data_IF_361242957022
#
_entry.id   IF_361242957022
#
_cell.length_a   1.000
_cell.length_b   1.000
_cell.length_c   1.000
_cell.angle_alpha   90.00
_cell.angle_beta   90.00
_cell.angle_gamma   90.00
#
_symmetry.space_group_name_H-M   'P 1'
#
loop_
_entity.id
_entity.type
_entity.pdbx_description
1 polymer ?
#
# COMPACT_ATOMS: atom_id res chain seq x y z
N UNK A 1 -28.49 -17.40 4.65
CA UNK A 1 -28.13 -17.62 5.80
C UNK A 1 -27.39 -16.15 6.18
N UNK A 2 -27.94 -14.89 6.86
CA UNK A 2 -27.56 -13.96 7.35
C UNK A 2 -26.46 -13.07 6.37
N UNK A 3 -26.87 -12.46 5.68
CA UNK A 3 -25.67 -11.67 5.04
C UNK A 3 -25.71 -10.48 5.65
N UNK A 4 -23.97 -10.49 5.91
CA UNK A 4 -23.82 -8.99 6.48
C UNK A 4 -22.59 -8.80 5.48
N UNK A 5 -22.78 -7.50 4.78
CA UNK A 5 -21.83 -6.87 4.25
C UNK A 5 -20.58 -5.89 4.97
N UNK A 6 -19.23 -6.86 5.04
CA UNK A 6 -18.70 -5.84 5.75
C UNK A 6 -18.12 -4.92 4.86
N UNK A 7 -18.24 -3.53 4.42
CA UNK A 7 -17.90 -2.90 4.20
C UNK A 7 -16.61 -2.14 3.85
N UNK A 8 -15.31 -2.12 3.17
CA UNK A 8 -14.34 -1.38 3.92
C UNK A 8 -14.43 0.10 4.28
N UNK A 9 -13.99 0.27 5.23
CA UNK A 9 -14.23 2.02 4.97
C UNK A 9 -12.42 2.30 5.64
N UNK A 10 -12.16 3.35 4.62
CA UNK A 10 -10.81 4.21 4.89
C UNK A 10 -11.49 5.24 6.38
N UNK A 11 -11.44 4.55 7.63
CA UNK A 11 -11.49 5.40 8.74
C UNK A 11 -10.55 5.94 9.33
N UNK A 12 -9.51 7.17 8.78
CA UNK A 12 -8.14 7.59 9.30
C UNK A 12 -8.44 7.77 10.69
N UNK A 13 -8.92 8.05 11.63
CA UNK A 13 -9.14 8.10 12.68
C UNK A 13 -9.92 6.85 13.54
N UNK A 14 -9.57 5.47 13.22
CA UNK A 14 -10.52 4.42 13.48
C UNK A 14 -9.84 4.51 14.54
N UNK A 15 -10.95 3.66 15.85
CA UNK A 15 -10.32 3.36 17.08
C UNK A 15 -11.28 2.79 17.17
N UNK A 16 -11.35 1.74 17.80
CA UNK A 16 -11.93 0.60 18.70
C UNK A 16 -11.42 -0.09 19.72
N UNK A 17 -12.25 0.01 20.93
CA UNK A 17 -11.97 -1.31 22.22
C UNK A 17 -12.81 -2.17 21.87
N UNK A 18 -11.66 -3.15 22.77
CA UNK A 18 -12.60 -4.96 22.31
C UNK A 18 -11.87 -6.22 22.65
N UNK A 19 -11.95 -7.24 22.08
CA UNK A 19 -11.38 -8.26 22.31
C UNK A 19 -10.48 -8.62 21.66
N UNK A 20 -9.08 -8.75 21.93
CA UNK A 20 -8.23 -9.93 20.68
C UNK A 20 -8.30 -10.42 20.95
N UNK A 21 -7.88 -11.69 19.79
CA UNK A 21 -7.24 -13.33 19.93
C UNK A 21 -6.02 -13.52 19.04
N UNK A 22 -5.71 -14.56 18.83
CA UNK A 22 -4.35 -15.05 17.18
C UNK A 22 -4.74 -15.98 17.57
N UNK A 23 -4.28 -15.92 15.99
CA UNK A 23 -4.26 -17.58 15.29
C UNK A 23 -3.56 -18.32 15.74
N UNK A 24 -4.46 -19.44 16.08
CA UNK A 24 -4.39 -20.98 16.79
C UNK A 24 -3.37 -21.71 15.50
N UNK A 25 -2.47 -22.64 16.30
CA UNK A 25 -2.23 -23.54 15.68
C UNK A 25 -2.73 -24.44 14.02
N UNK A 26 -2.11 -24.68 12.88
CA UNK A 26 -2.54 -25.21 11.48
C UNK A 26 -3.02 -23.57 10.78
N UNK A 27 -2.31 -22.52 11.03
CA UNK A 27 -2.66 -21.80 9.99
C UNK A 27 -1.70 -20.76 9.29
N UNK A 28 -0.27 -21.47 9.68
CA UNK A 28 0.98 -21.22 9.09
C UNK A 28 0.85 -21.65 7.75
N UNK A 29 1.64 -20.84 6.63
CA UNK A 29 1.58 -21.13 5.18
C UNK A 29 0.37 -20.95 4.54
N UNK A 30 -0.67 -20.69 5.07
CA UNK A 30 -2.18 -20.40 4.60
C UNK A 30 -2.12 -18.79 3.49
N UNK A 31 -3.17 -18.77 2.73
CA UNK A 31 -3.23 -17.27 2.39
C UNK A 31 -4.01 -16.65 3.06
N UNK A 32 -3.77 -15.75 2.99
CA UNK A 32 -4.16 -14.29 4.01
C UNK A 32 -5.33 -14.03 2.94
N UNK A 33 -6.34 -13.03 3.37
CA UNK A 33 -7.24 -12.33 1.99
C UNK A 33 -6.56 -11.29 0.99
N UNK A 34 -5.63 -10.91 1.19
CA UNK A 34 -4.77 -9.90 0.00
C UNK A 34 -3.55 -11.00 -0.37
N UNK A 35 -3.79 -12.41 -0.28
CA UNK A 35 -2.84 -13.40 -0.93
C UNK A 35 -1.27 -13.28 -0.26
N UNK A 36 -0.95 -12.96 0.40
CA UNK A 36 0.39 -13.24 1.76
C UNK A 36 0.58 -14.29 2.01
N UNK A 37 1.44 -14.63 2.06
CA UNK A 37 1.95 -16.61 2.99
C UNK A 37 1.93 -15.58 4.24
N UNK A 38 0.39 -16.82 5.43
CA UNK A 38 0.72 -15.85 6.41
C UNK A 38 1.76 -16.80 7.65
N UNK A 39 3.17 -15.61 8.19
CA UNK A 39 3.47 -16.72 8.63
C UNK A 39 3.31 -16.13 10.58
N UNK A 40 3.18 -16.75 11.29
CA UNK A 40 2.93 -16.56 12.86
C UNK A 40 3.63 -15.94 13.72
N UNK A 41 5.18 -15.39 13.13
CA UNK A 41 6.34 -14.89 13.41
C UNK A 41 6.49 -13.42 12.87
N UNK A 42 5.85 -13.26 11.85
CA UNK A 42 5.61 -11.86 11.33
C UNK A 42 4.56 -10.93 12.73
N UNK A 43 4.34 -9.49 12.31
CA UNK A 43 3.18 -8.34 13.21
C UNK A 43 2.24 -8.30 12.21
N UNK A 44 1.26 -9.66 12.01
CA UNK A 44 0.45 -9.40 11.58
C UNK A 44 -0.90 -9.30 12.04
N UNK A 45 -2.28 -9.10 11.57
CA UNK A 45 -3.56 -9.00 11.89
C UNK A 45 -4.80 -9.24 11.13
N UNK A 46 -5.74 -10.04 11.67
CA UNK A 46 -7.18 -9.97 10.66
C UNK A 46 -7.72 -8.77 11.49
N UNK A 47 -9.10 -7.99 10.14
CA UNK A 47 -9.71 -7.32 10.94
C UNK A 47 -10.66 -7.10 9.55
N UNK A 48 -11.88 -6.84 10.30
CA UNK A 48 -13.20 -7.05 9.61
C UNK A 48 -13.59 -5.86 8.39
N UNK A 49 -13.21 -4.74 8.58
CA UNK A 49 -13.43 -3.88 7.61
C UNK A 49 -12.12 -2.82 7.72
N UNK A 50 -11.14 -2.82 8.03
CA UNK A 50 -10.07 -1.91 7.44
C UNK A 50 -9.73 -2.12 6.22
N UNK A 51 -8.96 -1.14 5.61
CA UNK A 51 -8.28 -1.90 4.24
C UNK A 51 -7.18 -2.55 4.04
N UNK A 52 -7.13 -3.83 3.10
CA UNK A 52 -5.70 -4.59 3.18
C UNK A 52 -4.92 -3.99 2.49
N UNK A 53 -3.65 -3.91 1.82
CA UNK A 53 -3.29 -3.74 4.11
C UNK A 53 -3.25 -2.07 4.55
N UNK A 54 -3.33 -2.47 5.64
CA UNK A 54 -3.46 -1.25 6.93
C UNK A 54 -2.22 -1.73 7.96
N UNK A 55 -2.37 -0.33 8.57
CA UNK A 55 -1.20 -1.10 9.80
C UNK A 55 -2.06 -0.01 10.91
N UNK A 56 -2.11 -0.72 12.38
CA UNK A 56 -2.72 -0.41 13.41
C UNK A 56 -2.12 -0.48 14.70
N UNK A 57 -1.63 0.23 15.45
CA UNK A 57 -1.34 0.25 17.32
C UNK A 57 -2.84 -0.61 17.71
N UNK A 58 -1.88 -1.81 18.55
CA UNK A 58 -2.68 -2.43 19.42
C UNK A 58 -1.99 -2.42 20.81
N UNK A 59 -3.01 -2.13 21.44
CA UNK A 59 -2.21 -1.73 23.11
C UNK A 59 -3.23 -2.35 23.74
N UNK A 60 -2.76 -4.02 24.61
CA UNK A 60 -2.95 -4.79 25.71
C UNK A 60 -3.39 -3.93 27.16
N UNK A 61 -5.02 -3.97 27.52
CA UNK A 61 -5.08 -2.67 28.51
C UNK A 61 -5.16 -3.34 29.80
N UNK A 62 -4.74 -4.25 30.10
CA UNK A 62 -4.54 -5.13 31.08
C UNK A 62 -3.23 -4.93 31.72
N UNK A 63 -2.40 -4.69 30.79
CA UNK A 63 -0.69 -4.04 30.99
C UNK A 63 0.01 -3.19 30.38
N UNK A 64 -1.07 -2.48 29.54
CA UNK A 64 -0.33 -0.96 29.13
C UNK A 64 0.44 -1.45 27.70
N UNK A 65 1.02 -2.47 27.40
CA UNK A 65 1.99 -2.83 26.28
C UNK A 65 1.57 -2.55 25.19
N UNK A 66 1.62 -2.33 23.90
CA UNK A 66 1.15 -2.01 22.60
C UNK A 66 2.30 -2.59 21.36
N UNK A 67 1.76 -2.58 20.54
CA UNK A 67 2.56 -3.11 18.91
C UNK A 67 1.94 -2.71 17.96
N UNK A 68 2.74 -1.94 16.81
CA UNK A 68 2.20 -1.70 15.43
C UNK A 68 2.09 -3.02 14.93
N UNK A 69 1.34 -3.41 14.25
CA UNK A 69 0.86 -4.69 13.32
C UNK A 69 0.53 -4.22 11.72
N UNK A 70 0.80 -5.16 10.88
CA UNK A 70 0.28 -5.04 9.57
C UNK A 70 -1.40 -5.62 9.61
N UNK A 71 -2.01 -5.09 9.19
CA UNK A 71 -3.78 -5.82 8.60
C UNK A 71 -3.92 -6.31 7.44
N UNK A 72 -3.60 -7.18 7.04
CA UNK A 72 -3.20 -8.19 5.76
C UNK A 72 -4.98 -9.15 5.42
N UNK A 73 -5.33 -9.95 6.42
CA UNK A 73 -6.16 -10.61 6.65
C UNK A 73 -7.56 -10.27 6.99
N UNK A 74 -8.67 -11.08 6.63
CA UNK A 74 -9.99 -10.78 7.12
C UNK A 74 -10.33 -11.89 8.04
N UNK A 75 -11.26 -10.83 9.12
CA UNK A 75 -11.66 -11.53 10.45
C UNK A 75 -11.57 -10.32 11.65
N UNK A 76 -11.80 -10.87 12.87
CA UNK A 76 -12.89 -12.16 13.17
C UNK A 76 -14.40 -11.93 12.77
N UNK A 77 -14.83 -13.20 12.51
CA UNK A 77 -16.53 -13.09 12.36
C UNK A 77 -16.82 -13.77 13.43
N UNK A 78 -16.17 -14.25 14.38
CA UNK A 78 -16.54 -14.28 15.78
C UNK A 78 -17.15 -12.82 16.13
N UNK A 79 -18.18 -12.58 17.17
CA UNK A 79 -19.18 -11.56 16.91
C UNK A 79 -18.17 -10.67 18.63
N UNK A 80 -17.28 -11.27 19.53
CA UNK A 80 -17.15 -10.74 20.43
C UNK A 80 -15.39 -10.29 20.39
N UNK A 81 -14.96 -10.86 19.38
CA UNK A 81 -13.43 -10.34 19.28
C UNK A 81 -13.54 -9.21 18.40
N UNK A 82 -12.57 -8.50 17.80
CA UNK A 82 -12.80 -7.13 17.26
C UNK A 82 -11.35 -7.64 16.51
N UNK A 83 -10.27 -8.15 16.52
CA UNK A 83 -8.83 -8.48 15.87
C UNK A 83 -8.40 -9.60 16.39
N UNK A 84 -7.98 -10.58 15.08
CA UNK A 84 -7.04 -11.43 15.37
C UNK A 84 -5.62 -11.69 15.11
N UNK A 85 -4.37 -11.25 15.68
CA UNK A 85 -3.26 -11.17 15.54
C UNK A 85 -2.67 -12.74 15.46
N UNK A 86 -1.30 -12.32 15.15
CA UNK A 86 -0.37 -13.48 15.02
C UNK A 86 0.16 -14.19 16.27
N UNK A 87 1.01 -14.67 16.01
CA UNK A 87 1.31 -15.18 18.02
C UNK A 87 2.60 -14.69 17.96
N UNK A 88 3.61 -13.85 17.25
CA UNK A 88 4.27 -13.22 17.82
C UNK A 88 3.96 -11.75 18.36
N UNK A 89 2.82 -11.54 17.81
CA UNK A 89 2.10 -10.23 18.33
C UNK A 89 1.28 -10.43 20.29
N UNK A 90 0.68 -11.40 19.51
CA UNK A 90 0.35 -12.06 21.00
C UNK A 90 1.41 -12.21 22.15
N UNK A 91 2.80 -12.61 22.07
CA UNK A 91 3.71 -12.76 22.46
C UNK A 91 4.38 -11.29 23.33
N UNK A 92 4.48 -10.26 22.42
CA UNK A 92 4.73 -9.20 22.42
C UNK A 92 3.84 -7.91 23.86
N UNK A 93 2.41 -8.16 23.27
CA UNK A 93 1.99 -8.13 23.99
C UNK A 93 1.36 -8.14 25.11
N UNK A 94 2.07 -9.40 25.40
CA UNK A 94 1.64 -10.54 26.70
C UNK A 94 0.58 -11.53 27.19
N UNK A 95 0.01 -11.98 26.12
CA UNK A 95 -1.59 -12.52 26.17
C UNK A 95 -1.14 -13.81 25.19
N UNK A 96 -0.56 -14.39 24.78
CA UNK A 96 -0.25 -15.73 24.08
C UNK A 96 -0.50 -17.00 25.01
N UNK A 97 -0.60 -16.51 26.39
CA UNK A 97 -0.70 -17.88 27.07
C UNK A 97 -2.14 -17.79 27.51
N UNK A 98 -2.62 -16.79 27.79
CA UNK A 98 -4.23 -16.85 27.55
C UNK A 98 -5.43 -16.72 26.44
N UNK A 99 -4.90 -16.58 25.41
CA UNK A 99 -5.46 -16.75 24.34
C UNK A 99 -6.34 -15.45 23.51
N UNK A 100 -6.90 -14.57 24.80
CA UNK A 100 -7.41 -13.18 24.21
C UNK A 100 -7.14 -12.52 25.60
N UNK A 101 -7.01 -10.83 24.79
CA UNK A 101 -6.93 -10.06 26.01
C UNK A 101 -7.86 -8.62 25.39
N UNK A 102 -8.58 -8.04 26.38
CA UNK A 102 -8.92 -6.70 26.12
C UNK A 102 -7.81 -5.10 25.40
N UNK A 103 -7.88 -5.32 24.05
CA UNK A 103 -7.72 -4.32 24.29
C UNK A 103 -8.11 -2.88 23.36
N UNK A 104 -7.21 -1.89 22.90
CA UNK A 104 -7.15 -0.77 22.15
C UNK A 104 -6.85 -0.95 20.93
N UNK A 105 -8.05 -0.58 19.73
CA UNK A 105 -6.71 -0.84 18.50
C UNK A 105 -6.94 0.72 17.54
N UNK A 106 -6.09 1.22 17.59
CA UNK A 106 -6.08 2.15 16.37
C UNK A 106 -5.40 2.40 15.58
N UNK A 107 -5.84 3.25 13.89
CA UNK A 107 -5.06 2.87 13.07
C UNK A 107 -3.80 4.14 13.17
N UNK A 108 -2.76 3.43 12.11
CA UNK A 108 -1.55 4.59 12.14
C UNK A 108 -0.98 4.17 11.00
N UNK A 109 0.06 4.98 10.82
CA UNK A 109 0.61 5.42 9.27
C UNK A 109 2.26 5.26 9.80
N UNK A 110 2.73 3.99 9.87
CA UNK A 110 4.29 4.13 10.11
C UNK A 110 5.19 4.41 9.29
N UNK A 111 6.16 5.62 9.38
CA UNK A 111 6.82 5.92 8.14
C UNK A 111 7.55 4.82 7.38
N UNK A 112 7.65 4.79 6.17
CA UNK A 112 8.29 3.26 5.64
C UNK A 112 8.07 2.05 5.38
N UNK A 113 6.69 2.03 6.23
CA UNK A 113 5.52 1.15 5.97
C UNK A 113 4.96 0.74 4.60
N UNK A 114 4.61 -0.07 3.88
CA UNK A 114 3.84 -0.09 2.32
C UNK A 114 1.93 -0.02 3.05
N UNK A 115 1.73 1.25 3.49
CA UNK A 115 0.51 1.92 3.61
C UNK A 115 -0.37 2.22 2.55
N UNK A 116 -1.27 1.21 1.64
CA UNK A 116 -2.01 2.09 1.22
C UNK A 116 -2.97 3.44 1.45
N UNK A 117 -2.03 4.32 1.05
CA UNK A 117 -2.14 5.88 1.23
C UNK A 117 -2.57 6.70 0.67
N UNK A 118 -4.09 7.39 0.86
CA UNK A 118 -4.21 8.29 0.42
C UNK A 118 -3.21 9.50 0.82
N UNK A 119 -2.79 10.32 -0.06
CA UNK A 119 -1.75 11.66 0.63
C UNK A 119 -2.51 12.21 1.54
N UNK A 120 -1.79 13.25 2.36
CA UNK A 120 -0.54 13.59 2.57
C UNK A 120 0.22 13.70 4.28
N UNK A 121 1.35 14.54 4.87
CA UNK A 121 2.16 14.94 3.92
C UNK A 121 3.66 14.79 4.77
N UNK A 122 4.90 15.08 4.39
CA UNK A 122 6.13 15.09 5.75
C UNK A 122 6.51 14.04 6.02
N UNK A 123 7.33 13.11 5.35
CA UNK A 123 8.60 12.93 5.59
C UNK A 123 9.46 11.77 4.28
N UNK A 124 10.45 12.58 3.51
CA UNK A 124 11.41 12.04 2.92
C UNK A 124 11.41 10.93 3.12
N UNK A 125 11.28 9.62 2.09
CA UNK A 125 12.01 8.28 2.00
C UNK A 125 12.77 8.54 0.99
N UNK A 126 14.28 7.84 1.40
CA UNK A 126 15.10 7.29 0.06
C UNK A 126 14.09 7.56 -1.10
N UNK A 127 13.87 8.05 -2.33
CA UNK A 127 13.45 7.89 -3.05
C UNK A 127 13.81 6.66 -4.02
N UNK A 128 13.17 6.00 -4.00
CA UNK A 128 13.10 5.23 -5.31
C UNK A 128 13.08 6.22 -6.65
N UNK A 129 13.96 6.45 -7.17
CA UNK A 129 14.08 7.69 -8.32
C UNK A 129 12.98 7.58 -9.35
N UNK A 130 11.95 8.58 -9.37
CA UNK A 130 10.92 8.15 -9.96
C UNK A 130 11.19 8.25 -11.53
N UNK A 131 10.39 6.80 -11.98
CA UNK A 131 10.93 6.24 -13.43
C UNK A 131 10.02 7.29 -13.92
N UNK A 132 10.38 7.91 -15.45
CA UNK A 132 9.95 8.17 -16.31
C UNK A 132 10.14 7.36 -17.81
N UNK A 133 9.14 7.30 -18.96
CA UNK A 133 9.44 6.77 -20.14
C UNK A 133 9.60 8.58 -21.03
N UNK A 134 10.84 8.29 -21.39
CA UNK A 134 10.52 9.20 -22.35
C UNK A 134 10.19 8.97 -23.94
N UNK A 135 9.34 9.41 -24.46
CA UNK A 135 8.90 9.41 -25.93
C UNK A 135 9.90 9.74 -26.76
N UNK A 136 9.84 11.18 -26.62
CA UNK A 136 10.45 12.26 -27.66
C UNK A 136 11.49 13.53 -27.54
N UNK A 137 12.04 14.28 -28.22
CA UNK A 137 12.18 15.45 -27.89
C UNK A 137 11.91 16.02 -29.41
N UNK A 138 11.86 17.60 -29.51
CA UNK A 138 10.92 18.09 -29.67
C UNK A 138 11.72 19.66 -30.13
N UNK A 139 12.03 19.75 -31.21
CA UNK A 139 12.64 21.23 -31.76
C UNK A 139 11.02 22.25 -31.43
N UNK A 140 9.74 21.92 -31.56
CA UNK A 140 8.84 22.54 -31.89
C UNK A 140 7.58 22.36 -30.51
N UNK A 141 7.64 22.84 -29.67
CA UNK A 141 6.37 22.81 -28.25
C UNK A 141 5.49 22.54 -28.52
N UNK A 142 5.01 23.01 -29.84
CA UNK A 142 3.32 23.13 -29.39
C UNK A 142 3.34 21.41 -30.63
N UNK A 143 4.23 20.87 -31.26
CA UNK A 143 3.88 19.33 -31.69
C UNK A 143 4.21 18.40 -30.58
N UNK A 144 5.02 18.94 -29.70
CA UNK A 144 5.25 18.07 -28.11
C UNK A 144 4.21 18.19 -27.52
N UNK A 145 3.34 19.40 -26.83
CA UNK A 145 1.79 19.42 -26.04
C UNK A 145 0.83 18.81 -26.98
N UNK A 146 0.73 18.87 -27.78
CA UNK A 146 0.16 18.39 -28.91
C UNK A 146 0.70 16.45 -28.37
N UNK A 147 1.21 15.89 -28.51
CA UNK A 147 1.45 14.25 -28.18
C UNK A 147 1.07 14.45 -26.92
N UNK A 148 1.68 15.26 -26.04
CA UNK A 148 1.78 14.79 -24.59
C UNK A 148 0.47 14.97 -24.09
N UNK A 149 -0.60 15.78 -25.24
CA UNK A 149 -2.31 15.64 -24.88
C UNK A 149 -2.51 14.10 -25.07
N UNK A 150 -2.34 13.97 -26.64
CA UNK A 150 -2.72 12.49 -27.15
C UNK A 150 -2.46 11.33 -26.11
N UNK A 151 -1.42 11.34 -25.25
CA UNK A 151 -0.77 10.53 -24.37
C UNK A 151 -1.61 10.40 -22.89
N UNK A 152 -1.95 11.31 -22.92
CA UNK A 152 -2.84 11.37 -21.60
C UNK A 152 -3.98 10.13 -20.92
N UNK A 153 -4.28 8.87 -22.30
CA UNK A 153 -4.97 8.12 -22.17
C UNK A 153 -4.50 6.48 -21.35
N UNK A 154 -2.79 6.64 -21.80
CA UNK A 154 -1.63 5.95 -21.09
C UNK A 154 -1.13 6.40 -20.20
N UNK A 155 -1.31 7.62 -19.64
CA UNK A 155 -0.93 7.84 -18.49
C UNK A 155 -0.43 9.93 -18.50
N UNK A 156 0.04 9.94 -17.17
CA UNK A 156 0.40 11.83 -17.09
C UNK A 156 1.48 12.18 -17.97
N UNK A 157 1.36 13.00 -18.77
CA UNK A 157 2.13 13.50 -19.75
C UNK A 157 2.92 14.62 -19.38
N UNK A 158 4.11 14.78 -19.25
CA UNK A 158 4.96 15.87 -18.90
C UNK A 158 5.76 16.26 -19.95
N UNK A 159 6.17 17.70 -19.95
CA UNK A 159 7.12 18.86 -21.17
C UNK A 159 8.15 19.16 -20.45
N UNK A 160 9.33 19.05 -20.24
CA UNK A 160 10.52 19.05 -19.74
C UNK A 160 11.06 20.34 -21.17
N UNK A 161 11.47 21.00 -20.55
CA UNK A 161 12.75 21.67 -21.41
C UNK A 161 14.09 20.86 -21.31
N UNK A 162 14.55 20.79 -22.36
CA UNK A 162 16.22 20.46 -21.87
C UNK A 162 17.23 21.47 -22.29
N UNK A 163 18.62 21.68 -22.68
CA UNK A 163 19.77 22.35 -22.24
C UNK A 163 20.51 22.11 -23.59
N UNK A 164 19.77 21.15 -24.70
CA UNK A 164 19.74 21.52 -26.08
C UNK A 164 18.42 22.23 -26.80
N UNK A 165 17.69 22.72 -26.01
CA UNK A 165 16.70 23.81 -26.51
C UNK A 165 15.30 22.90 -26.94
N UNK A 166 15.56 21.30 -26.42
CA UNK A 166 14.59 20.78 -26.84
C UNK A 166 13.55 20.03 -26.09
N UNK A 167 12.23 20.37 -26.29
CA UNK A 167 11.34 20.02 -25.51
C UNK A 167 10.68 18.48 -25.34
N UNK A 168 10.96 17.39 -24.67
CA UNK A 168 11.32 16.35 -23.84
C UNK A 168 9.89 15.97 -23.63
N UNK A 169 8.92 15.17 -24.17
CA UNK A 169 7.64 14.47 -23.77
C UNK A 169 7.76 12.85 -22.97
N UNK A 170 7.81 13.34 -21.64
CA UNK A 170 8.02 12.18 -20.68
C UNK A 170 6.88 11.46 -19.96
N UNK A 171 6.23 10.26 -19.91
CA UNK A 171 5.04 9.63 -18.58
C UNK A 171 5.88 9.66 -17.68
N UNK A 172 4.95 9.80 -16.83
CA UNK A 172 5.16 9.55 -15.36
C UNK A 172 5.13 10.92 -14.28
N UNK A 173 5.44 11.02 -13.22
CA UNK A 173 6.45 9.71 -12.23
C UNK A 173 5.75 8.68 -12.53
N UNK A 174 6.12 7.28 -12.50
CA UNK A 174 6.12 5.98 -11.83
C UNK A 174 6.61 5.60 -10.72
N UNK A 175 5.81 4.89 -10.26
CA UNK A 175 6.08 4.80 -8.49
C UNK A 175 7.04 3.35 -8.44
N UNK A 176 7.17 2.67 -10.04
CA UNK A 176 8.40 1.68 -9.23
C UNK A 176 8.24 1.08 -11.29
N UNK A 177 9.35 0.01 -11.09
CA UNK A 177 9.75 -0.29 -12.51
C UNK A 177 8.60 -1.48 -13.02
N UNK A 178 7.84 -1.41 -12.69
CA UNK A 178 6.56 -2.93 -13.16
C UNK A 178 5.72 -1.76 -13.77
N UNK A 179 4.88 -0.72 -13.07
CA UNK A 179 4.44 0.37 -13.81
C UNK A 179 5.07 1.15 -15.26
N UNK A 180 5.78 1.86 -15.08
CA UNK A 180 6.68 2.25 -16.36
C UNK A 180 7.18 1.37 -17.14
N UNK A 181 7.45 0.10 -16.62
CA UNK A 181 6.99 -0.88 -17.86
C UNK A 181 6.17 -1.28 -18.74
N UNK A 182 5.16 -1.15 -17.75
CA UNK A 182 3.57 -1.35 -18.46
C UNK A 182 3.17 -0.10 -19.29
N UNK A 183 4.01 0.94 -19.15
CA UNK A 183 3.59 2.39 -20.00
C UNK A 183 4.25 2.25 -20.90
N UNK A 184 5.58 1.78 -20.94
CA UNK A 184 6.43 1.70 -21.87
C UNK A 184 6.58 1.33 -23.30
N UNK A 185 5.27 -0.54 -22.91
CA UNK A 185 4.89 -1.34 -23.42
C UNK A 185 3.88 -0.44 -24.33
N UNK A 186 2.70 0.11 -23.79
CA UNK A 186 1.69 0.77 -24.40
C UNK A 186 1.66 1.80 -25.37
N UNK A 187 3.00 2.70 -24.74
CA UNK A 187 3.57 3.68 -26.00
C UNK A 187 4.15 2.81 -27.23
N UNK A 188 4.89 1.93 -26.56
CA UNK A 188 5.53 1.29 -28.52
C UNK A 188 4.30 0.87 -28.93
N UNK A 189 2.98 0.29 -28.17
CA UNK A 189 2.16 -0.44 -29.00
C UNK A 189 1.46 0.67 -29.94
N UNK A 190 1.93 2.39 -29.45
CA UNK A 190 1.04 3.32 -29.66
C UNK A 190 1.91 3.96 -31.15
N UNK A 191 3.24 2.99 -31.17
CA UNK A 191 4.01 3.26 -32.46
C UNK A 191 5.30 4.09 -32.19
N UNK A 192 5.44 4.49 -31.07
CA UNK A 192 6.32 5.35 -30.54
C UNK A 192 7.60 4.12 -30.10
N UNK A 193 8.10 3.59 -30.69
CA UNK A 193 8.82 2.43 -30.38
C UNK A 193 10.55 3.06 -29.85
N UNK A 194 10.86 4.07 -30.28
CA UNK A 194 11.85 4.92 -29.68
C UNK A 194 11.94 5.16 -28.05
N UNK A 195 10.84 5.08 -27.94
CA UNK A 195 10.86 5.30 -26.42
C UNK A 195 11.80 4.53 -25.21
N UNK A 196 11.78 5.16 -23.95
CA UNK A 196 13.13 4.45 -23.26
C UNK A 196 12.39 4.49 -21.70
N UNK A 197 12.98 3.99 -20.85
CA UNK A 197 12.82 3.80 -19.24
C UNK A 197 14.13 5.17 -19.09
N UNK A 198 14.07 6.25 -18.17
CA UNK A 198 14.84 6.40 -17.77
C UNK A 198 14.96 7.33 -15.92
N UNK A 199 15.71 7.38 -15.35
CA UNK A 199 15.34 7.49 -13.83
C UNK A 199 15.42 9.03 -13.78
N UNK A 200 14.82 9.98 -12.92
CA UNK A 200 15.04 11.03 -12.33
C UNK A 200 16.63 11.54 -12.03
N UNK A 201 16.57 12.31 -12.55
CA UNK A 201 18.48 12.46 -12.77
C UNK A 201 18.22 13.94 -12.55
#
# INVERSE_FOLDING_TARGET
MNGRTYVPRDERDYQESGVASWYGPGFAGKRTANGEIFDPNELSAAHRTLPLPSYVEVTNRDNGRSVVVRVNDRGPFARDRIIDLSRRAAQLLGFDARGTAPVLVRRVYPKGAPVASAPDASVSLPRETPLYVQIGAFADAVRADSLARSLGDIGPALLQQGPDGLTRVRLGPFAGQMDAQRALSAVHAAGYTEARLLPDG
#
